data_IF_459428895218
#
_entry.id   IF_459428895218
#
_cell.length_a   1.000
_cell.length_b   1.000
_cell.length_c   1.000
_cell.angle_alpha   90.00
_cell.angle_beta   90.00
_cell.angle_gamma   90.00
#
_symmetry.space_group_name_H-M   'P 1'
#
loop_
_entity.id
_entity.type
_entity.pdbx_description
1 polymer ?
#
# COMPACT_ATOMS: atom_id res chain seq x y z
N UNK A 1 -33.28 8.34 -8.08
CA UNK A 1 -32.01 8.52 -8.30
C UNK A 1 -31.88 7.64 -7.99
N UNK A 2 -30.48 7.10 -8.97
CA UNK A 2 -29.85 6.15 -9.07
C UNK A 2 -28.86 5.77 -7.87
N UNK A 3 -28.69 4.86 -6.91
CA UNK A 3 -28.22 5.31 -5.36
C UNK A 3 -26.87 5.12 -5.67
N UNK A 4 -26.13 6.23 -5.05
CA UNK A 4 -24.63 5.67 -5.02
C UNK A 4 -24.19 4.69 -4.74
N UNK A 5 -23.43 3.72 -5.53
CA UNK A 5 -22.57 2.52 -5.40
C UNK A 5 -21.11 2.67 -5.59
N UNK A 6 -20.25 1.95 -4.25
CA UNK A 6 -18.64 2.05 -4.37
C UNK A 6 -18.29 2.27 -5.61
N UNK A 7 -17.14 3.08 -5.72
CA UNK A 7 -16.16 2.98 -6.75
C UNK A 7 -14.77 1.69 -6.92
N UNK A 8 -15.06 1.18 -6.14
CA UNK A 8 -14.10 0.47 -6.23
C UNK A 8 -14.14 -0.56 -6.43
N UNK A 9 -13.47 -1.41 -7.29
CA UNK A 9 -13.55 -2.64 -8.59
C UNK A 9 -13.99 -3.77 -7.46
N UNK A 10 -14.81 -4.74 -7.75
CA UNK A 10 -15.75 -6.21 -7.50
C UNK A 10 -16.15 -5.45 -5.79
N UNK A 11 -16.66 -3.92 -5.56
CA UNK A 11 -17.54 -3.41 -4.27
C UNK A 11 -18.25 -3.31 -5.08
N UNK A 12 -19.59 -4.21 -4.55
CA UNK A 12 -21.11 -4.40 -4.67
C UNK A 12 -21.70 -3.35 -3.23
N UNK A 13 -21.09 -2.54 -2.33
CA UNK A 13 -21.86 -1.92 -1.94
C UNK A 13 -22.36 -1.08 -2.36
N UNK A 14 -23.71 -0.39 -2.01
CA UNK A 14 -24.20 0.84 -2.08
C UNK A 14 -25.28 1.41 -1.01
N UNK A 15 -24.91 2.69 -0.96
CA UNK A 15 -25.94 3.69 -0.01
C UNK A 15 -27.20 2.90 -0.01
N UNK A 16 -28.19 2.83 -0.95
CA UNK A 16 -29.13 1.85 -0.72
C UNK A 16 -29.22 0.72 0.07
N UNK A 17 -28.01 -0.14 -0.62
CA UNK A 17 -28.03 -1.59 -0.07
C UNK A 17 -27.26 -2.02 1.56
N UNK A 18 -26.77 -1.09 1.67
CA UNK A 18 -26.33 -0.67 3.31
C UNK A 18 -27.02 -0.21 4.17
N UNK A 19 -27.92 1.04 3.85
CA UNK A 19 -29.10 1.48 4.83
C UNK A 19 -30.17 0.56 5.14
N UNK A 20 -30.33 -0.18 3.98
CA UNK A 20 -31.76 -1.58 3.93
C UNK A 20 -31.03 -2.56 4.80
N UNK A 21 -29.82 -2.23 5.40
CA UNK A 21 -29.23 -3.60 6.16
C UNK A 21 -28.66 -2.97 7.60
N UNK A 22 -29.08 -1.77 7.66
CA UNK A 22 -27.84 -0.92 8.92
C UNK A 22 -26.94 -0.86 9.15
N UNK A 23 -26.26 -1.53 8.12
CA UNK A 23 -24.32 -1.24 8.21
C UNK A 23 -24.36 -0.09 8.51
N UNK A 24 -23.46 -0.05 9.81
CA UNK A 24 -22.67 1.26 9.59
C UNK A 24 -21.35 1.84 8.59
N UNK A 25 -21.55 1.88 7.40
CA UNK A 25 -21.08 2.51 6.61
C UNK A 25 -21.35 3.63 6.02
N UNK A 26 -19.93 4.52 5.96
CA UNK A 26 -19.98 6.20 5.54
C UNK A 26 -19.54 5.81 4.15
N UNK A 27 -20.40 6.78 2.95
CA UNK A 27 -19.70 6.98 2.11
C UNK A 27 -18.86 8.15 1.65
N UNK A 28 -17.60 8.40 0.92
CA UNK A 28 -16.68 9.39 0.57
C UNK A 28 -16.61 10.03 -0.68
N UNK A 29 -16.88 11.11 -0.56
CA UNK A 29 -16.59 11.85 -1.98
C UNK A 29 -14.87 12.02 -2.74
N UNK A 30 -15.11 12.03 -3.58
CA UNK A 30 -13.12 12.04 -4.27
C UNK A 30 -12.88 13.13 -3.32
N UNK A 31 -11.80 13.49 -3.16
CA UNK A 31 -11.12 14.61 -2.42
C UNK A 31 -10.88 15.62 -3.95
N UNK A 32 -10.91 16.84 -3.71
CA UNK A 32 -10.54 17.95 -4.66
C UNK A 32 -9.61 18.22 -5.76
N UNK A 33 -8.31 17.56 -4.36
CA UNK A 33 -6.56 17.68 -4.75
C UNK A 33 -6.56 17.02 -6.48
N UNK A 34 -6.30 17.14 -7.08
CA UNK A 34 -5.94 16.64 -8.47
C UNK A 34 -4.85 14.90 -7.99
N UNK A 35 -3.84 15.12 -7.36
CA UNK A 35 -2.80 14.46 -6.78
C UNK A 35 -3.49 12.95 -6.23
N UNK A 36 -4.05 13.54 -5.23
CA UNK A 36 -5.17 12.61 -4.18
C UNK A 36 -6.10 11.80 -5.10
N UNK A 37 -6.80 12.49 -5.99
CA UNK A 37 -7.98 11.74 -6.69
C UNK A 37 -7.39 10.98 -7.37
N UNK A 38 -6.48 11.35 -8.33
CA UNK A 38 -5.28 10.20 -8.81
C UNK A 38 -4.86 8.88 -8.05
N UNK A 39 -4.66 8.96 -6.96
CA UNK A 39 -4.35 7.98 -6.07
C UNK A 39 -5.25 7.35 -5.73
N UNK A 40 -6.73 8.28 -5.71
CA UNK A 40 -8.38 7.21 -4.91
C UNK A 40 -8.67 6.44 -6.47
N UNK A 41 -8.22 6.87 -7.76
CA UNK A 41 -8.34 6.24 -9.24
C UNK A 41 -8.18 5.44 -9.41
N UNK A 42 -6.83 5.05 -9.16
CA UNK A 42 -5.49 4.34 -9.04
C UNK A 42 -5.65 3.08 -8.19
N UNK A 43 -6.33 3.54 -6.89
CA UNK A 43 -6.54 2.29 -5.99
C UNK A 43 -8.00 1.65 -6.07
N UNK A 44 -8.54 2.37 -7.12
CA UNK A 44 -10.18 1.99 -7.06
C UNK A 44 -9.84 0.07 -8.03
N UNK A 45 -8.68 0.51 -8.83
CA UNK A 45 -8.27 -0.42 -9.89
C UNK A 45 -9.72 -0.65 -10.95
N UNK A 46 -9.95 0.27 -11.30
CA UNK A 46 -11.44 0.13 -12.34
C UNK A 46 -11.24 0.45 -14.13
N UNK A 47 -11.17 -0.37 -14.44
CA UNK A 47 -11.08 -0.60 -16.31
C UNK A 47 -11.73 0.56 -17.03
N UNK A 48 -13.44 0.93 -16.27
CA UNK A 48 -14.51 1.66 -17.37
C UNK A 48 -13.54 3.05 -17.10
N UNK A 49 -14.52 3.74 -18.37
CA UNK A 49 -14.71 4.76 -18.15
C UNK A 49 -15.70 5.54 -17.22
N UNK A 50 -15.59 5.98 -16.48
CA UNK A 50 -16.54 6.75 -15.30
C UNK A 50 -16.24 8.07 -14.70
N UNK A 51 -16.73 8.79 -13.98
CA UNK A 51 -16.89 10.28 -13.38
C UNK A 51 -16.29 10.06 -11.68
N UNK A 52 -15.15 10.49 -11.55
CA UNK A 52 -14.66 10.50 -10.34
C UNK A 52 -15.28 11.82 -9.43
N UNK A 53 -15.87 12.45 -9.70
CA UNK A 53 -16.69 13.84 -9.16
C UNK A 53 -17.95 13.38 -8.43
N UNK A 54 -18.67 12.36 -9.03
CA UNK A 54 -19.87 11.61 -8.80
C UNK A 54 -20.20 10.22 -8.04
N UNK A 55 -18.80 10.44 -8.21
CA UNK A 55 -18.70 8.75 -7.07
C UNK A 55 -18.34 8.96 -5.84
N UNK A 56 -18.38 7.42 -5.16
CA UNK A 56 -18.04 7.21 -4.37
C UNK A 56 -17.30 6.34 -3.19
N UNK A 57 -16.46 6.39 -2.73
CA UNK A 57 -15.61 5.19 -1.98
C UNK A 57 -16.70 4.67 -0.54
N UNK A 58 -16.53 3.66 -0.59
CA UNK A 58 -17.24 2.97 1.36
C UNK A 58 -15.99 3.26 2.00
N UNK A 59 -16.26 3.46 3.31
CA UNK A 59 -15.16 3.70 4.63
C UNK A 59 -14.79 2.04 4.75
N UNK A 60 -15.42 0.75 4.78
CA UNK A 60 -14.55 -0.48 4.57
C UNK A 60 -13.12 -0.31 3.73
N UNK A 61 -12.71 0.72 2.66
CA UNK A 61 -11.91 0.69 1.78
C UNK A 61 -10.51 1.53 2.26
N UNK A 62 -11.20 2.26 3.58
CA UNK A 62 -9.98 3.26 4.70
C UNK A 62 -9.87 2.15 5.84
N UNK A 63 -8.40 2.63 6.69
CA UNK A 63 -8.12 2.23 7.94
C UNK A 63 -9.00 2.82 8.82
N UNK A 64 -8.91 2.66 10.28
CA UNK A 64 -9.45 3.11 10.99
C UNK A 64 -8.67 4.66 11.34
N UNK A 65 -7.05 4.20 11.09
CA UNK A 65 -6.57 5.68 11.36
C UNK A 65 -6.33 6.41 10.21
N UNK A 66 -6.95 6.13 9.29
CA UNK A 66 -7.42 7.30 7.93
C UNK A 66 -8.65 8.75 8.44
N UNK A 67 -8.93 7.91 9.22
CA UNK A 67 -10.47 9.03 9.59
C UNK A 67 -9.94 9.60 10.76
N UNK A 68 -9.98 10.86 10.44
CA UNK A 68 -9.75 12.11 11.70
C UNK A 68 -10.83 11.64 13.25
N UNK A 69 -10.01 11.90 14.03
CA UNK A 69 -10.56 11.18 15.87
C UNK A 69 -10.99 13.35 15.86
N UNK A 70 -12.47 13.03 15.32
CA UNK A 70 -13.17 14.42 16.26
C UNK A 70 -13.19 14.20 17.37
N UNK A 71 -12.17 14.69 18.10
CA UNK A 71 -12.64 14.60 19.86
C UNK A 71 -13.38 15.21 20.55
N UNK A 72 -14.33 16.39 19.77
CA UNK A 72 -15.78 16.82 20.40
C UNK A 72 -16.42 16.14 19.90
N UNK A 73 -16.88 14.83 18.97
CA UNK A 73 -17.92 13.81 19.08
C UNK A 73 -17.60 12.95 20.19
N UNK A 74 -16.37 12.64 19.79
CA UNK A 74 -16.25 11.68 21.31
C UNK A 74 -16.36 11.93 22.65
N UNK A 75 -15.89 13.26 23.28
CA UNK A 75 -16.59 13.54 24.54
C UNK A 75 -17.64 13.99 24.52
N UNK A 76 -18.78 14.43 23.54
CA UNK A 76 -19.96 14.94 23.25
C UNK A 76 -21.05 13.53 22.85
N UNK A 77 -20.62 12.13 22.78
CA UNK A 77 -21.10 11.25 22.70
C UNK A 77 -21.99 11.49 21.17
N UNK A 78 -22.22 12.24 20.41
CA UNK A 78 -22.60 12.93 19.22
C UNK A 78 -22.16 11.97 17.99
N UNK A 79 -22.77 11.48 17.40
CA UNK A 79 -22.85 10.56 16.46
C UNK A 79 -22.33 11.76 15.02
N UNK A 80 -20.94 12.17 14.80
CA UNK A 80 -20.45 12.80 13.90
C UNK A 80 -20.35 11.71 12.66
N UNK A 81 -20.71 12.42 11.55
CA UNK A 81 -19.79 11.86 10.12
C UNK A 81 -18.57 11.83 10.35
N UNK A 82 -17.37 10.43 9.81
CA UNK A 82 -16.45 10.26 9.82
C UNK A 82 -16.05 11.42 8.44
N UNK A 83 -14.80 11.63 9.28
CA UNK A 83 -14.55 12.62 8.17
C UNK A 83 -12.93 11.78 8.05
N UNK A 84 -12.34 11.54 6.38
CA UNK A 84 -11.35 11.22 6.29
C UNK A 84 -10.00 12.34 6.55
N UNK A 85 -8.66 12.14 6.77
CA UNK A 85 -7.67 12.76 6.87
C UNK A 85 -7.31 12.92 5.70
N UNK A 86 -6.69 14.16 5.23
CA UNK A 86 -5.91 14.93 3.71
C UNK A 86 -5.05 13.94 3.05
N UNK A 87 -4.42 12.88 3.69
CA UNK A 87 -3.72 11.67 2.92
C UNK A 87 -4.10 10.60 3.15
N UNK A 88 -5.38 10.62 3.58
CA UNK A 88 -6.10 8.81 3.62
C UNK A 88 -6.26 8.99 2.06
N UNK A 89 -5.54 7.23 1.69
CA UNK A 89 -5.46 6.78 0.26
C UNK A 89 -6.88 5.27 0.35
N UNK A 90 -7.80 4.42 -0.30
CA UNK A 90 -8.39 4.05 0.02
C UNK A 90 -7.36 2.72 -0.23
N UNK A 91 -6.94 2.13 0.34
CA UNK A 91 -5.50 1.33 0.24
C UNK A 91 -5.79 -0.50 1.20
N UNK A 92 -7.23 -0.47 1.24
CA UNK A 92 -7.77 -2.10 2.37
C UNK A 92 -9.12 -2.73 0.96
N UNK A 93 -8.65 -3.55 1.08
CA UNK A 93 -9.57 -4.55 0.43
C UNK A 93 -9.81 -4.93 -1.03
N UNK A 94 -8.86 -4.42 -2.06
CA UNK A 94 -8.45 -4.77 -2.94
C UNK A 94 -8.32 -6.22 -3.02
N UNK A 95 -9.05 -7.47 -3.41
CA UNK A 95 -9.50 -8.38 -3.44
C UNK A 95 -8.53 -8.68 -4.60
N UNK A 96 -7.26 -9.61 -3.93
CA UNK A 96 -6.41 -9.98 -4.82
C UNK A 96 -7.04 -11.07 -5.87
N UNK A 97 -7.24 -11.01 -7.35
CA UNK A 97 -7.61 -11.25 -8.12
C UNK A 97 -6.72 -13.07 -7.99
N UNK A 98 -7.59 -14.09 -7.13
CA UNK A 98 -6.89 -15.44 -7.42
C UNK A 98 -7.76 -15.47 -8.48
N UNK A 99 -6.33 -16.38 -9.32
CA UNK A 99 -6.12 -16.42 -10.60
C UNK A 99 -6.80 -16.84 -11.33
N UNK A 100 -8.01 -16.98 -11.02
CA UNK A 100 -9.24 -17.76 -11.95
C UNK A 100 -9.77 -16.72 -12.50
N UNK A 101 -9.92 -16.79 -14.21
CA UNK A 101 -10.25 -16.18 -15.14
C UNK A 101 -11.66 -16.35 -14.99
N UNK A 102 -12.07 -16.00 -14.42
CA UNK A 102 -13.95 -16.14 -14.65
C UNK A 102 -14.09 -14.72 -15.03
N UNK A 103 -14.68 -16.02 -16.49
CA UNK A 103 -15.11 -14.25 -17.95
C UNK A 103 -16.30 -13.99 -17.78
N UNK A 104 -17.03 -13.75 -16.43
CA UNK A 104 -18.40 -13.38 -16.22
C UNK A 104 -18.28 -11.73 -16.32
N UNK A 105 -18.94 -11.08 -17.37
CA UNK A 105 -19.14 -10.05 -17.36
C UNK A 105 -19.41 -9.13 -16.42
N UNK A 106 -18.88 -8.50 -15.47
CA UNK A 106 -19.91 -8.09 -14.39
C UNK A 106 -20.76 -7.21 -15.32
N UNK A 107 -22.14 -7.15 -14.30
CA UNK A 107 -23.02 -6.23 -15.03
C UNK A 107 -22.88 -4.57 -15.12
N UNK A 108 -21.45 -4.35 -14.60
CA UNK A 108 -21.13 -2.85 -14.83
C UNK A 108 -20.09 -2.69 -15.90
N UNK A 109 -20.05 -4.00 -16.74
CA UNK A 109 -18.70 -3.77 -17.69
C UNK A 109 -19.89 -3.97 -18.88
N UNK A 110 -20.81 -4.68 -19.00
CA UNK A 110 -22.39 -4.74 -19.78
C UNK A 110 -22.90 -3.34 -20.17
N UNK A 111 -22.58 -2.58 -18.74
CA UNK A 111 -23.23 -1.21 -19.30
C UNK A 111 -22.54 -0.32 -20.07
N UNK A 112 -21.00 -0.52 -19.54
CA UNK A 112 -19.99 0.43 -20.36
C UNK A 112 -20.19 -0.10 -21.58
N UNK A 113 -19.59 -1.29 -22.20
CA UNK A 113 -19.76 -1.77 -23.28
C UNK A 113 -21.32 -1.98 -24.06
N UNK A 114 -22.30 -1.44 -23.65
CA UNK A 114 -23.37 -1.08 -24.17
C UNK A 114 -23.18 0.73 -24.82
N UNK A 115 -22.61 1.29 -24.07
CA UNK A 115 -22.44 2.71 -24.45
C UNK A 115 -21.76 3.28 -25.54
N UNK A 116 -20.33 2.04 -25.20
CA UNK A 116 -19.54 2.36 -26.21
C UNK A 116 -20.30 1.70 -27.61
N UNK A 117 -20.81 0.85 -27.55
CA UNK A 117 -21.64 0.01 -28.75
C UNK A 117 -22.26 1.12 -29.28
N UNK A 118 -23.64 1.83 -28.72
CA UNK A 118 -24.12 2.79 -28.79
C UNK A 118 -23.31 4.21 -29.22
N UNK A 119 -22.74 4.13 -28.84
CA UNK A 119 -21.83 5.18 -29.69
C UNK A 119 -21.14 5.30 -31.10
N UNK A 120 -20.67 4.01 -30.52
CA UNK A 120 -20.03 3.53 -32.27
C UNK A 120 -21.11 3.45 -33.40
N UNK A 121 -22.30 3.02 -33.26
CA UNK A 121 -23.30 2.39 -33.90
C UNK A 121 -23.73 4.06 -34.23
N UNK A 122 -24.20 5.00 -33.32
CA UNK A 122 -24.04 6.90 -33.79
C UNK A 122 -23.06 7.25 -34.39
N UNK A 123 -21.89 6.99 -34.61
CA UNK A 123 -21.25 7.83 -35.18
C UNK A 123 -20.65 6.78 -36.51
N UNK A 124 -21.48 5.98 -36.64
CA UNK A 124 -21.64 4.94 -37.93
C UNK A 124 -22.25 5.42 -38.59
N UNK A 125 -23.57 6.11 -38.07
CA UNK A 125 -25.18 6.58 -38.53
C UNK A 125 -25.32 7.78 -39.24
N UNK A 126 -23.95 8.58 -38.69
CA UNK A 126 -24.08 9.68 -39.25
C UNK A 126 -23.62 10.04 -40.82
N UNK A 127 -24.50 10.73 -41.76
CA UNK A 127 -24.39 10.71 -42.79
C UNK A 127 -23.02 11.03 -43.59
N UNK A 128 -22.59 9.97 -44.11
CA UNK A 128 -21.20 10.40 -44.61
C UNK A 128 -21.21 11.62 -45.95
N UNK A 129 -20.87 13.13 -45.96
CA UNK A 129 -21.28 13.54 -46.71
C UNK A 129 -20.50 12.70 -47.71
N UNK A 130 -20.83 12.56 -49.20
CA UNK A 130 -20.54 12.21 -50.27
C UNK A 130 -19.16 13.00 -50.20
N UNK A 131 -18.11 12.50 -50.62
CA UNK A 131 -16.81 13.42 -50.59
C UNK A 131 -16.50 12.85 -51.75
N UNK A 132 -16.74 13.41 -52.77
CA UNK A 132 -16.52 13.64 -54.03
C UNK A 132 -14.91 13.49 -54.45
N UNK A 133 -14.52 12.41 -54.95
CA UNK A 133 -13.66 11.80 -55.51
C UNK A 133 -12.52 12.63 -56.05
N UNK A 134 -11.98 13.13 -54.90
CA UNK A 134 -10.34 14.35 -55.06
C UNK A 134 -9.28 13.35 -54.73
N UNK A 135 -9.03 12.74 -55.70
CA UNK A 135 -7.03 12.28 -55.78
C UNK A 135 -6.47 12.58 -54.19
N UNK A 136 -6.39 11.08 -53.78
CA UNK A 136 -5.55 10.61 -52.49
C UNK A 136 -3.87 10.36 -53.36
N UNK A 137 -3.44 11.30 -53.54
CA UNK A 137 -1.65 11.55 -53.74
C UNK A 137 -1.37 12.49 -52.40
N UNK A 138 -0.70 12.55 -51.71
CA UNK A 138 0.40 12.91 -50.80
C UNK A 138 0.52 13.30 -49.20
N UNK A 139 -0.30 12.35 -48.86
CA UNK A 139 -0.51 12.35 -47.24
C UNK A 139 0.08 11.38 -46.67
N UNK A 140 1.18 10.01 -47.84
CA UNK A 140 1.50 9.42 -47.33
C UNK A 140 2.56 8.56 -46.62
N UNK A 141 3.87 9.73 -46.55
CA UNK A 141 5.06 9.54 -46.09
C UNK A 141 5.08 10.15 -44.85
N UNK A 142 4.57 11.03 -44.47
CA UNK A 142 4.77 11.64 -43.09
C UNK A 142 3.98 10.88 -41.92
N UNK A 143 3.44 10.04 -42.66
CA UNK A 143 2.35 9.25 -41.91
C UNK A 143 3.33 7.69 -41.41
N UNK A 144 4.24 7.11 -42.67
CA UNK A 144 4.76 6.33 -41.95
C UNK A 144 6.21 6.33 -41.10
N UNK A 145 6.41 7.59 -41.55
CA UNK A 145 7.98 8.07 -40.39
C UNK A 145 7.36 7.82 -38.85
N UNK A 146 6.22 8.46 -38.61
CA UNK A 146 5.56 8.94 -37.03
C UNK A 146 5.41 7.66 -36.65
N UNK A 147 5.36 6.40 -37.08
CA UNK A 147 4.40 5.06 -37.39
C UNK A 147 6.28 4.26 -36.84
N UNK A 148 7.31 4.56 -37.82
CA UNK A 148 8.40 3.97 -37.25
C UNK A 148 9.15 4.19 -36.13
N UNK A 149 9.39 5.66 -35.76
CA UNK A 149 9.85 5.96 -34.72
C UNK A 149 8.69 5.75 -33.41
N UNK A 150 7.65 5.50 -33.67
CA UNK A 150 6.55 4.89 -32.46
C UNK A 150 7.04 3.65 -32.07
N UNK A 151 7.56 2.93 -33.04
CA UNK A 151 7.99 1.69 -33.26
C UNK A 151 8.94 1.48 -31.90
N UNK A 152 10.00 2.07 -33.05
CA UNK A 152 11.27 2.20 -32.06
C UNK A 152 11.08 2.72 -30.68
N UNK A 153 10.36 3.81 -30.33
CA UNK A 153 10.07 4.19 -28.82
C UNK A 153 9.66 2.78 -27.70
N UNK A 154 8.32 1.80 -28.62
CA UNK A 154 8.18 0.75 -27.95
C UNK A 154 9.13 -0.32 -27.90
N UNK A 155 9.84 -0.19 -28.32
CA UNK A 155 10.92 -1.23 -28.50
C UNK A 155 11.60 -0.55 -27.32
N UNK A 156 12.06 0.25 -27.20
CA UNK A 156 13.02 1.20 -26.24
C UNK A 156 12.32 1.05 -24.45
N UNK A 157 10.92 0.81 -24.73
CA UNK A 157 10.30 1.76 -23.62
C UNK A 157 10.20 -0.21 -22.84
N UNK A 158 10.04 -1.23 -23.66
CA UNK A 158 10.05 -2.78 -23.66
C UNK A 158 11.35 -3.28 -23.24
N UNK A 159 12.32 -2.90 -23.97
CA UNK A 159 13.57 -3.15 -23.22
C UNK A 159 13.97 -2.32 -21.46
N UNK A 160 13.94 -1.34 -21.63
CA UNK A 160 13.71 -0.57 -20.16
C UNK A 160 12.25 -1.10 -19.42
N UNK A 161 11.71 -1.55 -19.66
CA UNK A 161 10.68 -2.04 -18.58
C UNK A 161 11.08 -3.98 -17.91
N UNK A 162 12.16 -4.69 -19.01
CA UNK A 162 12.55 -5.77 -18.98
C UNK A 162 13.55 -5.40 -17.85
N UNK A 163 14.70 -4.98 -17.97
CA UNK A 163 15.72 -4.66 -17.21
C UNK A 163 15.14 -4.02 -15.80
N UNK A 164 14.41 -2.96 -15.75
CA UNK A 164 13.59 -2.84 -14.17
C UNK A 164 12.97 -4.35 -13.70
N UNK A 165 12.28 -4.73 -14.39
CA UNK A 165 11.72 -5.62 -13.66
C UNK A 165 13.15 -6.93 -13.31
N UNK A 166 13.85 -6.97 -13.70
CA UNK A 166 15.19 -7.69 -13.64
C UNK A 166 15.89 -6.86 -12.23
N UNK A 167 16.10 -5.87 -12.22
CA UNK A 167 16.58 -5.33 -10.98
C UNK A 167 15.64 -5.26 -9.74
N UNK A 168 14.14 -5.17 -9.73
CA UNK A 168 13.74 -5.50 -8.61
C UNK A 168 13.85 -6.76 -8.54
N UNK A 169 14.11 -8.03 -9.29
CA UNK A 169 14.10 -9.54 -8.78
C UNK A 169 15.12 -9.20 -7.83
N UNK A 170 16.40 -8.55 -8.40
CA UNK A 170 17.59 -8.69 -7.69
C UNK A 170 17.67 -8.12 -6.25
N UNK A 171 16.71 -7.10 -6.16
CA UNK A 171 16.56 -6.26 -4.93
C UNK A 171 15.76 -7.10 -4.08
N UNK A 172 15.10 -7.70 -4.76
CA UNK A 172 13.89 -8.63 -3.42
C UNK A 172 14.81 -9.76 -3.20
N UNK A 173 15.87 -10.63 -4.02
CA UNK A 173 16.51 -11.72 -3.53
C UNK A 173 17.47 -10.92 -2.85
N UNK A 174 18.06 -9.67 -2.18
CA UNK A 174 19.05 -9.15 -1.48
C UNK A 174 18.22 -8.79 -0.26
N UNK A 175 16.73 -8.41 -0.74
CA UNK A 175 15.89 -8.40 0.88
C UNK A 175 16.09 -9.36 1.51
N UNK A 176 15.94 -10.54 1.02
CA UNK A 176 15.68 -12.04 1.57
C UNK A 176 16.87 -12.64 2.06
N UNK A 177 17.55 -12.28 1.27
CA UNK A 177 19.21 -12.56 1.98
C UNK A 177 19.47 -11.87 3.08
N UNK A 178 19.70 -10.62 3.31
CA UNK A 178 20.17 -9.91 4.35
C UNK A 178 18.61 -10.13 5.46
N UNK A 179 17.77 -10.62 5.17
CA UNK A 179 16.20 -10.67 6.46
C UNK A 179 17.05 -12.12 7.01
N UNK A 180 17.34 -12.92 6.16
CA UNK A 180 18.22 -14.39 7.00
C UNK A 180 19.44 -13.90 7.94
N UNK A 181 20.07 -13.01 7.07
CA UNK A 181 21.79 -12.45 7.66
C UNK A 181 20.50 -11.96 9.50
N UNK A 182 19.88 -11.19 9.54
CA UNK A 182 19.41 -10.51 10.36
C UNK A 182 18.65 -11.82 11.71
N UNK A 183 18.03 -12.58 11.03
CA UNK A 183 17.45 -13.66 12.09
C UNK A 183 18.60 -14.39 12.73
N UNK A 184 19.67 -14.67 11.57
CA UNK A 184 20.69 -15.54 11.99
C UNK A 184 21.59 -14.57 13.29
N UNK A 185 21.90 -13.22 13.36
CA UNK A 185 22.37 -12.51 13.95
C UNK A 185 21.53 -12.66 15.47
N UNK A 186 19.96 -12.07 15.19
CA UNK A 186 18.91 -12.20 16.25
C UNK A 186 19.15 -13.58 17.50
N UNK A 187 19.64 -14.38 16.43
CA UNK A 187 19.32 -15.86 17.51
C UNK A 187 20.94 -15.80 18.50
N UNK A 188 21.46 -15.58 17.60
CA UNK A 188 23.12 -15.52 17.88
C UNK A 188 23.25 -14.52 19.02
N UNK A 189 22.83 -13.62 18.89
CA UNK A 189 22.67 -12.42 19.92
C UNK A 189 21.42 -12.82 21.18
N UNK A 190 20.45 -13.62 20.92
CA UNK A 190 19.74 -14.21 22.13
C UNK A 190 20.56 -15.12 22.75
N UNK A 191 21.28 -16.26 21.91
CA UNK A 191 21.85 -17.37 22.68
C UNK A 191 23.28 -16.54 23.78
N UNK A 192 23.74 -15.12 23.26
CA UNK A 192 24.55 -15.34 23.68
C UNK A 192 24.26 -14.06 25.05
N UNK A 193 22.94 -13.50 25.07
CA UNK A 193 22.56 -12.86 26.63
C UNK A 193 21.82 -13.98 27.06
N UNK A 194 21.79 -14.79 26.50
CA UNK A 194 20.25 -16.26 27.85
C UNK A 194 22.00 -16.53 28.15
N UNK A 195 23.14 -16.83 27.48
CA UNK A 195 24.04 -17.16 28.51
C UNK A 195 24.87 -15.95 29.42
N UNK A 196 24.83 -15.23 29.50
CA UNK A 196 25.41 -13.81 29.88
C UNK A 196 24.39 -13.91 31.07
N UNK A 197 22.99 -13.66 31.26
CA UNK A 197 22.46 -14.21 31.99
C UNK A 197 22.27 -14.71 32.94
N UNK A 198 22.56 -16.38 32.66
CA UNK A 198 22.74 -17.61 32.67
C UNK A 198 24.07 -17.39 34.06
N UNK A 199 25.01 -16.70 33.74
CA UNK A 199 26.32 -16.62 34.29
C UNK A 199 26.31 -15.52 35.21
N UNK A 200 25.50 -14.33 35.40
CA UNK A 200 25.24 -13.45 36.32
C UNK A 200 24.81 -14.04 37.33
N UNK A 201 23.33 -14.84 37.23
CA UNK A 201 22.41 -15.37 38.12
C UNK A 201 23.20 -16.21 39.20
N UNK A 202 24.41 -16.95 38.63
CA UNK A 202 24.74 -17.95 38.95
C UNK A 202 26.04 -17.10 39.71
N UNK A 203 26.40 -16.04 39.84
CA UNK A 203 27.30 -15.51 40.40
C UNK A 203 26.97 -14.60 40.93
N UNK A 204 25.90 -14.02 41.08
CA UNK A 204 25.47 -13.32 41.98
C UNK A 204 24.93 -13.24 43.59
N UNK A 205 25.83 -14.62 43.71
CA UNK A 205 25.55 -15.24 45.38
C UNK A 205 27.29 -14.60 45.67
N UNK A 206 27.99 -14.84 44.88
CA UNK A 206 29.79 -14.88 45.31
C UNK A 206 29.93 -13.33 44.86
N UNK A 207 29.67 -12.87 43.66
CA UNK A 207 30.10 -11.60 43.43
C UNK A 207 29.17 -10.35 43.60
N UNK A 208 29.50 -9.12 44.09
CA UNK A 208 28.65 -7.68 43.80
C UNK A 208 28.47 -7.40 42.47
N UNK A 209 26.93 -6.43 42.02
CA UNK A 209 26.47 -6.22 40.95
C UNK A 209 28.12 -5.31 40.29
N UNK A 210 29.03 -4.71 40.61
CA UNK A 210 29.77 -3.88 40.20
C UNK A 210 31.32 -4.63 39.48
N UNK A 211 31.39 -5.96 41.11
CA UNK A 211 32.30 -7.33 40.50
C UNK A 211 31.88 -7.92 38.98
N UNK A 212 30.17 -7.85 38.97
CA UNK A 212 29.88 -8.91 38.04
C UNK A 212 29.91 -8.02 36.43
N UNK A 213 29.53 -6.80 36.79
CA UNK A 213 29.82 -5.67 35.51
C UNK A 213 31.19 -5.73 34.91
N UNK A 214 31.80 -6.11 35.68
CA UNK A 214 34.01 -6.18 35.16
C UNK A 214 33.99 -7.25 34.80
N UNK A 215 33.34 -8.69 35.25
CA UNK A 215 33.38 -9.85 34.96
C UNK A 215 32.92 -10.34 33.58
N UNK A 216 31.67 -9.77 33.33
CA UNK A 216 30.56 -9.68 31.83
C UNK A 216 31.20 -8.87 30.47
N UNK A 217 32.09 -8.17 31.22
CA UNK A 217 32.81 -7.18 30.58
C UNK A 217 32.02 -5.76 29.76
N UNK A 218 31.04 -5.83 30.33
CA UNK A 218 29.75 -4.22 30.47
C UNK A 218 30.55 -3.37 30.40
N UNK A 219 31.86 -2.79 31.21
CA UNK A 219 32.46 -2.19 31.83
C UNK A 219 33.85 -2.26 31.76
N UNK A 220 34.47 -1.23 30.94
CA UNK A 220 35.69 -1.28 31.45
C UNK A 220 36.36 -0.80 32.78
N UNK A 221 35.40 -0.10 33.24
CA UNK A 221 36.28 0.61 34.69
C UNK A 221 34.88 1.14 35.58
N UNK A 222 35.22 0.46 36.75
CA UNK A 222 33.72 0.85 37.60
C UNK A 222 34.21 1.40 39.13
N UNK A 223 33.76 2.58 39.50
CA UNK A 223 33.78 3.01 41.04
C UNK A 223 33.48 1.84 41.88
N UNK A 224 34.06 1.46 42.93
CA UNK A 224 34.28 0.68 43.71
C UNK A 224 33.29 0.95 45.46
N UNK A 225 32.45 0.52 45.30
CA UNK A 225 31.46 0.75 46.61
C UNK A 225 32.26 0.46 47.80
N UNK A 226 31.90 0.87 49.15
CA UNK A 226 32.29 0.61 50.29
C UNK A 226 32.40 -0.93 50.85
N UNK A 227 31.27 -1.52 50.17
CA UNK A 227 31.20 -2.72 50.02
C UNK A 227 32.15 -3.87 49.72
N UNK A 228 32.37 -3.51 48.48
CA UNK A 228 33.11 -4.07 47.48
C UNK A 228 34.80 -4.29 47.89
N UNK A 229 35.10 -2.71 48.31
CA UNK A 229 36.45 -2.28 48.91
C UNK A 229 36.73 -3.17 50.64
N UNK A 230 35.70 -3.38 51.15
CA UNK A 230 35.58 -3.81 52.57
C UNK A 230 35.87 -5.14 52.82
N UNK A 231 34.88 -6.35 51.42
CA UNK A 231 35.47 -7.49 50.97
C UNK A 231 36.36 -7.88 50.14
N UNK A 232 36.70 -6.75 49.64
CA UNK A 232 38.35 -6.97 49.24
C UNK A 232 39.76 -6.97 50.22
N UNK A 233 39.33 -5.97 51.27
CA UNK A 233 40.48 -5.74 52.89
C UNK A 233 40.04 -7.22 53.38
N UNK A 234 38.91 -7.85 53.49
CA UNK A 234 38.91 -9.31 54.42
C UNK A 234 39.66 -10.25 53.52
N UNK A 235 39.08 -10.62 52.37
CA UNK A 235 40.30 -11.26 51.54
C UNK A 235 41.58 -11.26 52.36
N UNK A 236 42.24 -9.89 51.85
CA UNK A 236 43.46 -9.98 51.76
C UNK A 236 44.71 -10.06 52.87
N UNK A 237 43.51 -9.94 54.48
CA UNK A 237 44.29 -9.91 55.42
C UNK A 237 43.62 -10.82 55.95
N UNK A 238 43.14 -12.14 55.53
CA UNK A 238 42.92 -13.26 55.98
C UNK A 238 43.54 -13.88 55.32
#
# INVERSE_FOLDING_TARGET
MPGTRCAVALCSNSLQVTKKKDLNISYHTFPKDKKLCNLWINACRRKDTWNPKTSTVCSLHFIEDDFEVDLRSQLMNIKTKKKLKPQAIPTQCLKECSSDISTQVTSRQQRANKRINENIVKNLTLPTQEIEDESLEDVHPVIEDKYEKLFNDHEKLKTKYKHLAELKRNQKNRIIMLNKKVNLLSQKFGEQTTRTYRLEEALKSIFSQTQLSLITKQRKKVIWGTDDISKAFTIRYL
#
